data_IF_846520086344
#
_entry.id   IF_846520086344
#
_cell.length_a   1.000
_cell.length_b   1.000
_cell.length_c   1.000
_cell.angle_alpha   90.00
_cell.angle_beta   90.00
_cell.angle_gamma   90.00
#
_symmetry.space_group_name_H-M   'P 1'
#
loop_
_entity.id
_entity.type
_entity.pdbx_description
1 polymer ?
#
# COMPACT_ATOMS: atom_id res chain seq x y z
N UNK A 1 10.27 7.69 -29.80
CA UNK A 1 9.27 7.83 -28.92
C UNK A 1 8.87 7.05 -28.00
N UNK A 2 8.65 6.18 -28.14
CA UNK A 2 8.22 4.95 -27.77
C UNK A 2 8.85 3.49 -26.78
N UNK A 3 10.13 3.95 -27.05
CA UNK A 3 11.27 3.17 -26.34
C UNK A 3 11.83 3.51 -25.10
N UNK A 4 11.88 4.76 -25.15
CA UNK A 4 12.10 5.67 -23.97
C UNK A 4 10.99 5.83 -23.06
N UNK A 5 10.02 5.78 -23.15
CA UNK A 5 8.51 5.65 -22.37
C UNK A 5 8.87 4.01 -21.28
N UNK A 6 8.74 3.33 -22.54
CA UNK A 6 9.17 1.73 -21.87
C UNK A 6 10.28 1.71 -20.84
N UNK A 7 11.53 2.43 -21.71
CA UNK A 7 12.84 2.09 -20.96
C UNK A 7 12.74 2.94 -19.40
N UNK A 8 11.66 3.80 -19.15
CA UNK A 8 11.70 4.35 -18.00
C UNK A 8 10.56 4.25 -17.32
N UNK A 9 9.63 3.34 -17.34
CA UNK A 9 8.75 2.71 -16.94
C UNK A 9 9.30 1.33 -15.78
N UNK A 10 10.06 0.85 -16.85
CA UNK A 10 10.53 -0.45 -16.50
C UNK A 10 11.66 -0.04 -15.90
N UNK A 11 12.28 1.22 -15.62
CA UNK A 11 13.11 1.32 -14.45
C UNK A 11 12.58 2.30 -13.23
N UNK A 12 11.27 2.95 -12.74
CA UNK A 12 10.61 3.16 -12.08
C UNK A 12 10.15 1.82 -11.42
N UNK A 13 9.59 0.83 -12.60
CA UNK A 13 9.28 -1.00 -11.33
C UNK A 13 10.62 -1.61 -10.42
N UNK A 14 11.30 -0.93 -11.26
CA UNK A 14 12.43 -2.57 -10.80
C UNK A 14 13.44 -1.58 -9.64
N UNK A 15 13.44 -0.04 -9.86
CA UNK A 15 13.58 0.65 -8.71
C UNK A 15 12.64 0.74 -7.41
N UNK A 16 11.38 0.73 -7.38
CA UNK A 16 10.19 0.50 -6.72
C UNK A 16 10.61 -0.69 -5.93
N UNK A 17 10.78 -1.85 -6.44
CA UNK A 17 10.78 -3.24 -5.89
C UNK A 17 11.94 -3.31 -5.16
N UNK A 18 13.33 -2.61 -5.56
CA UNK A 18 14.31 -2.32 -4.94
C UNK A 18 14.06 -1.90 -3.55
N UNK A 19 13.68 -0.38 -3.88
CA UNK A 19 13.25 0.22 -2.67
C UNK A 19 12.45 -0.41 -1.67
N UNK A 20 11.25 -0.88 -2.22
CA UNK A 20 10.32 -1.39 -0.75
C UNK A 20 11.03 -2.61 -0.67
N UNK A 21 12.02 -3.60 -1.06
CA UNK A 21 12.24 -4.67 -0.66
C UNK A 21 13.55 -3.88 1.03
N UNK A 22 14.16 -3.12 0.12
CA UNK A 22 14.85 -2.88 1.27
C UNK A 22 14.13 -2.14 2.68
N UNK A 23 13.26 -1.24 1.96
CA UNK A 23 12.53 -0.91 3.22
C UNK A 23 11.94 -2.11 4.71
N UNK A 24 11.49 -3.06 3.58
CA UNK A 24 10.67 -4.66 4.39
C UNK A 24 11.75 -4.92 5.33
N UNK A 25 12.78 -5.04 4.78
CA UNK A 25 14.45 -5.46 5.54
C UNK A 25 14.56 -4.27 6.79
N UNK A 26 14.65 -3.26 6.64
CA UNK A 26 14.73 -2.64 7.81
C UNK A 26 13.60 -2.65 8.95
N UNK A 27 12.07 -1.89 8.18
CA UNK A 27 10.79 -2.81 8.96
C UNK A 27 11.24 -4.03 9.95
N UNK A 28 11.64 -5.06 9.21
CA UNK A 28 11.73 -6.48 9.80
C UNK A 28 13.14 -6.35 11.11
N UNK A 29 13.80 -5.51 10.69
CA UNK A 29 14.84 -5.18 11.90
C UNK A 29 14.19 -4.32 13.20
N UNK A 30 13.50 -3.55 12.82
CA UNK A 30 12.72 -2.89 14.00
C UNK A 30 12.08 -3.66 14.41
N UNK A 31 10.76 -4.41 13.92
CA UNK A 31 10.07 -5.06 14.56
C UNK A 31 11.06 -6.27 15.52
N UNK A 32 11.98 -7.01 14.85
CA UNK A 32 12.69 -7.67 15.55
C UNK A 32 13.68 -7.04 16.99
N UNK A 33 13.98 -5.79 17.09
CA UNK A 33 14.32 -4.64 18.54
C UNK A 33 13.15 -4.95 19.20
N UNK A 34 11.84 -4.93 18.79
CA UNK A 34 10.72 -5.32 19.67
C UNK A 34 10.41 -6.53 20.40
N UNK A 35 11.20 -7.61 19.90
CA UNK A 35 11.46 -8.75 20.51
C UNK A 35 12.30 -9.21 21.02
N UNK A 36 13.69 -8.18 21.49
CA UNK A 36 14.26 -8.83 22.49
C UNK A 36 14.19 -7.93 23.69
N UNK A 37 12.99 -7.73 23.82
CA UNK A 37 12.64 -7.54 25.62
C UNK A 37 11.94 -5.98 25.53
N UNK A 38 12.31 -5.46 26.73
CA UNK A 38 12.13 -4.64 27.46
C UNK A 38 13.71 -3.16 26.96
N UNK A 39 13.32 -2.62 26.10
CA UNK A 39 14.39 -1.66 25.90
C UNK A 39 14.51 -0.35 26.53
N UNK A 40 15.73 0.16 26.83
CA UNK A 40 15.64 2.09 27.69
C UNK A 40 14.85 2.70 27.39
N UNK A 41 14.11 3.46 27.98
CA UNK A 41 13.23 4.29 27.70
C UNK A 41 13.58 5.42 26.02
N UNK A 42 14.63 5.83 26.48
CA UNK A 42 15.41 6.62 25.10
C UNK A 42 15.72 6.23 23.85
N UNK A 43 15.83 4.79 24.09
CA UNK A 43 15.93 3.97 22.71
C UNK A 43 14.54 3.48 22.17
N UNK A 44 13.57 2.86 23.11
CA UNK A 44 12.27 2.81 22.58
C UNK A 44 12.00 4.32 21.77
N UNK A 45 11.66 5.31 22.64
CA UNK A 45 11.63 6.94 22.01
C UNK A 45 12.37 6.45 20.40
N UNK A 46 13.42 6.51 20.50
CA UNK A 46 14.44 6.72 19.22
C UNK A 46 14.32 5.30 17.87
N UNK A 47 13.56 4.30 18.78
CA UNK A 47 13.13 3.35 17.87
C UNK A 47 11.85 3.62 17.00
N UNK A 48 10.91 4.20 17.99
CA UNK A 48 9.45 4.61 17.42
C UNK A 48 9.60 5.90 16.57
N UNK A 49 10.11 6.78 16.53
CA UNK A 49 10.86 8.02 15.35
C UNK A 49 11.13 7.07 14.22
N UNK A 50 12.20 5.55 14.52
CA UNK A 50 12.82 5.57 12.90
C UNK A 50 11.66 4.55 12.42
N UNK A 51 10.90 3.77 13.11
CA UNK A 51 9.38 3.60 12.38
C UNK A 51 8.71 4.02 12.15
N UNK A 52 8.63 5.04 12.52
CA UNK A 52 7.73 6.59 11.69
C UNK A 52 7.99 6.89 10.54
N UNK A 53 9.48 7.22 10.27
CA UNK A 53 10.28 7.58 9.58
C UNK A 53 9.95 6.36 8.22
N UNK A 54 10.23 5.26 8.50
CA UNK A 54 10.56 4.32 7.74
C UNK A 54 8.78 4.12 6.55
N UNK A 55 8.15 4.08 7.77
CA UNK A 55 6.66 4.04 7.32
C UNK A 55 5.94 5.40 6.26
N UNK A 56 6.53 6.40 6.54
CA UNK A 56 6.79 7.57 5.87
C UNK A 56 7.21 7.62 4.40
N UNK A 57 8.38 7.08 4.32
CA UNK A 57 9.11 6.77 3.32
C UNK A 57 8.56 5.57 2.57
N UNK A 58 8.30 4.83 2.67
CA UNK A 58 7.04 3.60 2.09
C UNK A 58 6.20 4.35 1.63
N UNK A 59 5.52 5.46 2.31
CA UNK A 59 4.41 6.03 1.65
C UNK A 59 4.93 6.96 0.40
N UNK A 60 5.49 7.88 0.80
CA UNK A 60 6.23 8.36 -0.18
C UNK A 60 6.54 7.55 -1.58
N UNK A 61 7.32 6.25 -1.39
CA UNK A 61 7.65 5.42 -2.41
C UNK A 61 6.82 5.55 -3.08
N UNK A 62 5.34 4.61 -2.74
CA UNK A 62 4.24 4.39 -3.22
C UNK A 62 3.81 5.80 -4.13
N UNK A 63 3.48 6.66 -3.44
CA UNK A 63 2.77 7.94 -4.32
C UNK A 63 3.69 8.46 -5.17
N UNK A 64 5.27 7.96 -5.06
CA UNK A 64 5.73 8.18 -6.38
C UNK A 64 5.53 7.32 -7.60
N UNK A 65 5.51 6.41 -7.30
CA UNK A 65 5.10 4.98 -8.28
C UNK A 65 3.77 5.23 -9.02
N UNK A 66 2.57 5.34 -8.08
CA UNK A 66 1.50 5.91 -8.86
C UNK A 66 1.54 7.62 -9.61
N UNK A 67 1.97 8.26 -9.09
CA UNK A 67 2.60 9.74 -9.89
C UNK A 67 3.88 9.08 -11.15
N UNK A 68 4.51 8.42 -10.92
CA UNK A 68 5.07 7.71 -12.23
C UNK A 68 4.42 7.09 -13.35
N UNK A 69 3.42 6.40 -13.05
CA UNK A 69 2.51 5.74 -13.80
C UNK A 69 1.45 5.99 -14.20
N UNK A 70 1.05 7.09 -13.66
CA UNK A 70 -0.11 8.87 -14.65
C UNK A 70 0.58 9.27 -15.48
N UNK A 71 2.11 9.50 -15.35
CA UNK A 71 2.57 10.48 -16.12
C UNK A 71 3.26 9.78 -17.29
N UNK A 72 3.68 8.53 -17.47
CA UNK A 72 3.34 7.55 -18.49
C UNK A 72 2.01 7.38 -19.29
N UNK A 73 0.87 7.74 -19.21
CA UNK A 73 -0.59 7.57 -19.58
C UNK A 73 -0.37 5.63 -19.33
N UNK A 74 0.10 4.68 -18.60
CA UNK A 74 0.39 3.56 -18.49
C UNK A 74 -0.62 2.42 -17.77
N UNK A 75 -1.78 3.98 -17.02
CA UNK A 75 -2.43 2.79 -16.17
C UNK A 75 -3.79 2.21 -17.09
N UNK A 76 -3.28 1.45 -17.03
CA UNK A 76 -4.32 0.11 -17.80
C UNK A 76 -5.10 -0.01 -16.48
N UNK A 77 -6.74 0.38 -16.51
CA UNK A 77 -7.79 -0.22 -15.12
C UNK A 77 -8.26 -1.45 -16.08
N UNK A 78 -8.47 -1.84 -15.37
CA UNK A 78 -8.78 -3.46 -15.59
C UNK A 78 -9.85 -3.02 -14.88
N UNK A 79 -11.11 -2.79 -16.19
CA UNK A 79 -12.48 -2.61 -15.50
C UNK A 79 -13.26 -3.67 -15.48
N UNK A 80 -13.43 -4.13 -13.88
CA UNK A 80 -14.64 -5.25 -14.52
C UNK A 80 -16.28 -5.50 -13.12
N UNK A 81 -16.96 -6.24 -13.05
CA UNK A 81 -17.87 -6.26 -12.79
C UNK A 81 -17.93 -6.63 -11.33
N UNK A 82 -17.94 -5.32 -10.66
CA UNK A 82 -17.60 -5.44 -9.13
C UNK A 82 -19.06 -5.23 -8.57
N UNK A 83 -19.11 -6.12 -7.04
CA UNK A 83 -20.31 -5.82 -6.55
C UNK A 83 -19.48 -4.60 -5.24
N UNK A 84 -20.51 -3.42 -5.03
CA UNK A 84 -20.72 -2.68 -4.23
C UNK A 84 -19.94 -2.78 -2.39
N UNK A 85 -20.89 -3.87 -2.17
CA UNK A 85 -21.00 -4.58 -1.18
C UNK A 85 -19.50 -4.64 -0.52
N UNK A 86 -19.18 -5.84 -1.53
CA UNK A 86 -17.19 -6.23 -1.22
C UNK A 86 -16.59 -5.45 -1.05
N UNK A 87 -16.66 -4.48 -1.63
CA UNK A 87 -15.56 -3.09 -2.21
C UNK A 87 -15.88 -1.81 -0.71
N UNK A 88 -17.27 -2.00 -0.15
CA UNK A 88 -17.61 -1.23 0.77
C UNK A 88 -16.85 -1.91 2.47
N UNK A 89 -17.61 -2.55 2.22
CA UNK A 89 -16.76 -3.91 3.34
C UNK A 89 -15.55 -4.40 3.87
N UNK A 90 -14.42 -4.38 2.45
CA UNK A 90 -13.14 -4.36 2.37
C UNK A 90 -12.38 -3.11 3.02
N UNK A 91 -13.01 -1.94 2.68
CA UNK A 91 -12.53 -0.60 3.16
C UNK A 91 -13.09 -0.52 4.39
N UNK A 92 -13.94 -0.77 4.90
CA UNK A 92 -14.21 -0.63 6.66
C UNK A 92 -13.50 -1.87 7.30
N UNK A 93 -13.31 -2.83 6.66
CA UNK A 93 -12.41 -3.43 7.57
C UNK A 93 -11.08 -3.25 7.57
N UNK A 94 -10.61 -2.55 6.61
CA UNK A 94 -9.34 -1.62 6.58
C UNK A 94 -8.97 -0.24 7.44
N UNK A 95 -10.19 0.13 7.99
CA UNK A 95 -10.16 0.92 8.76
C UNK A 95 -10.36 0.58 10.44
N UNK A 96 -10.91 -0.81 10.14
CA UNK A 96 -11.54 -1.14 11.70
C UNK A 96 -10.49 -1.25 12.99
N UNK A 97 -8.98 -1.53 12.34
CA UNK A 97 -8.23 -1.42 13.24
C UNK A 97 -7.65 0.53 13.71
N UNK A 98 -7.70 1.33 12.74
CA UNK A 98 -7.65 2.66 13.21
C UNK A 98 -8.79 2.67 13.92
N UNK A 99 -9.76 2.62 14.24
CA UNK A 99 -10.84 2.91 14.85
C UNK A 99 -10.29 2.64 16.40
N UNK A 100 -10.43 1.16 16.11
CA UNK A 100 -10.17 0.50 17.69
C UNK A 100 -9.59 0.83 18.17
N UNK A 101 -8.07 1.90 17.84
CA UNK A 101 -6.68 2.44 18.82
C UNK A 101 -7.22 3.50 19.13
N UNK A 102 -8.68 4.54 18.65
CA UNK A 102 -9.35 5.01 18.95
C UNK A 102 -10.24 5.10 20.14
N UNK A 103 -10.25 3.85 20.43
CA UNK A 103 -11.73 3.58 21.16
C UNK A 103 -13.33 4.05 20.57
N UNK A 104 -13.05 4.14 18.96
CA UNK A 104 -14.34 4.10 18.08
C UNK A 104 -14.75 3.25 17.66
N UNK A 105 -16.48 3.43 17.77
CA UNK A 105 -17.05 2.32 17.19
C UNK A 105 -17.63 2.69 15.89
N UNK A 106 -16.66 1.97 14.67
CA UNK A 106 -17.34 1.98 13.50
C UNK A 106 -18.49 1.02 13.15
N UNK A 107 -19.46 1.52 11.98
CA UNK A 107 -20.74 1.23 12.13
C UNK A 107 -21.16 0.89 10.62
N UNK A 108 -21.30 0.24 9.87
CA UNK A 108 -21.79 -0.13 8.40
C UNK A 108 -23.02 -0.30 8.32
N UNK A 109 -23.64 0.55 7.29
CA UNK A 109 -25.44 0.29 7.23
C UNK A 109 -25.27 0.42 5.54
N UNK A 110 -25.87 -1.42 5.21
CA UNK A 110 -26.01 -0.72 3.69
C UNK A 110 -27.22 -1.43 3.41
N UNK A 111 -27.85 -0.73 2.13
CA UNK A 111 -29.48 -1.38 1.56
C UNK A 111 -29.11 -2.87 1.22
N UNK A 112 -29.66 -3.82 1.22
CA UNK A 112 -30.09 -4.67 1.04
C UNK A 112 -29.36 -5.43 -0.88
N UNK A 113 -29.67 -4.66 -1.43
CA UNK A 113 -29.88 -4.14 -3.29
C UNK A 113 -28.31 -4.56 -3.31
N UNK A 114 -28.05 -5.58 -4.18
CA UNK A 114 -27.11 -6.15 -4.64
C UNK A 114 -26.74 -4.60 -5.81
N UNK A 115 -26.08 -3.80 -5.89
CA UNK A 115 -25.47 -3.01 -6.61
C UNK A 115 -24.23 -3.46 -7.24
N UNK A 116 -23.86 -3.01 -8.92
CA UNK A 116 -22.63 -3.35 -9.32
C UNK A 116 -22.00 -2.01 -10.10
N UNK A 117 -20.78 -2.46 -9.76
CA UNK A 117 -19.96 -1.15 -10.22
C UNK A 117 -19.39 -1.42 -11.42
N UNK A 118 -18.97 -0.74 -12.37
CA UNK A 118 -17.90 -1.01 -13.26
C UNK A 118 -16.77 -0.29 -12.39
N UNK A 119 -15.62 -1.26 -11.69
CA UNK A 119 -14.87 -0.76 -11.09
C UNK A 119 -13.57 -1.82 -11.55
N UNK A 120 -12.32 -0.75 -11.45
CA UNK A 120 -11.29 -2.20 -11.06
C UNK A 120 -10.80 -2.45 -9.81
N UNK A 121 -11.58 -3.68 -9.49
CA UNK A 121 -11.69 -4.08 -8.09
C UNK A 121 -10.15 -4.95 -7.50
N UNK A 122 -9.00 -4.92 -8.48
CA UNK A 122 -7.75 -4.96 -7.98
C UNK A 122 -7.09 -3.69 -8.20
N UNK A 123 -7.63 -2.24 -8.06
CA UNK A 123 -6.55 -1.26 -7.71
C UNK A 123 -5.84 -1.52 -6.04
N UNK A 124 -4.84 -2.83 -6.10
CA UNK A 124 -4.20 -2.65 -5.10
C UNK A 124 -2.95 -1.41 -5.80
N UNK A 125 -1.76 -1.41 -4.83
CA UNK A 125 -0.58 -0.74 -5.28
C UNK A 125 -0.14 -1.97 -6.24
N UNK A 126 -0.15 -2.44 -7.27
CA UNK A 126 0.15 -3.76 -8.16
C UNK A 126 1.79 -3.94 -7.85
N UNK A 127 2.12 -4.56 -7.26
CA UNK A 127 3.00 -5.10 -7.21
C UNK A 127 3.08 -6.31 -8.07
N UNK A 128 3.16 -6.08 -9.79
CA UNK A 128 3.26 -6.81 -10.83
C UNK A 128 4.05 -8.29 -10.50
N UNK A 129 3.74 -8.97 -10.20
CA UNK A 129 4.30 -10.25 -10.50
C UNK A 129 5.17 -10.46 -11.96
N UNK A 130 5.79 -10.22 -11.88
CA UNK A 130 7.09 -10.74 -13.36
C UNK A 130 6.39 -12.25 -13.85
N UNK A 131 5.57 -12.33 -14.51
CA UNK A 131 5.31 -13.28 -15.45
C UNK A 131 3.80 -13.84 -15.81
N UNK A 132 4.27 -13.35 -17.68
CA UNK A 132 3.54 -14.06 -18.53
C UNK A 132 4.34 -13.35 -19.96
N UNK A 133 4.71 -14.56 -20.75
CA UNK A 133 5.11 -14.44 -21.98
C UNK A 133 6.14 -13.38 -22.95
#
# INVERSE_FOLDING_TARGET
MANADRDQSQFIAIMTHELRHRIAIMQMFIDLLQKHGALPAEVEQDRCIIAGQINHLSRLLNDLVDVGRLAFDKLKLRFERVESGDVIHGAVDAMQPMFARNEQRLKLKLARKEHYLKADAKAQPLLASADDS
#
